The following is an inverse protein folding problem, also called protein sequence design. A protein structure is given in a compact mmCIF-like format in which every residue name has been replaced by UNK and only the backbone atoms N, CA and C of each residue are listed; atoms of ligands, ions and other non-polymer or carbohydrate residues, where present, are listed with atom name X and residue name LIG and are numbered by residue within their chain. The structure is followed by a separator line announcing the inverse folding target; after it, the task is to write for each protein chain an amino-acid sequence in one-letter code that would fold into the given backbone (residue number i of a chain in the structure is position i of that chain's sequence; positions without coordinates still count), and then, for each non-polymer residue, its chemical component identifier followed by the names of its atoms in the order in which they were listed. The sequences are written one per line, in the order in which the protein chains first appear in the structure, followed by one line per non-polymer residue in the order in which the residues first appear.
data_IF_971289455078
#
_entry.id   IF_971289455078
#
_cell.length_a   1.000
_cell.length_b   1.000
_cell.length_c   1.000
_cell.angle_alpha   90.00
_cell.angle_beta   90.00
_cell.angle_gamma   90.00
#
_symmetry.space_group_name_H-M   'P 1'
#
loop_
_entity.id
_entity.type
_entity.pdbx_description
1 polymer ?
#
# COMPACT_ATOMS: atom_id res chain seq x y z
N UNK A 1 -13.23 50.66 -46.76
CA UNK A 1 -14.18 50.31 -46.65
C UNK A 1 -13.40 49.14 -47.77
N UNK A 2 -12.85 49.27 -48.90
CA UNK A 2 -12.41 48.29 -49.68
C UNK A 2 -11.92 46.82 -49.06
N UNK A 3 -10.97 47.20 -48.18
CA UNK A 3 -9.94 46.22 -47.54
C UNK A 3 -10.85 45.44 -47.00
N UNK A 4 -11.96 45.81 -46.32
CA UNK A 4 -12.78 44.49 -45.39
C UNK A 4 -13.51 43.46 -46.00
N UNK A 5 -13.53 43.80 -47.44
CA UNK A 5 -14.46 43.00 -48.71
C UNK A 5 -14.01 42.42 -48.76
N UNK A 6 -12.29 42.51 -49.72
CA UNK A 6 -11.41 41.79 -50.02
C UNK A 6 -11.06 40.91 -49.59
N UNK A 7 -11.02 41.17 -47.96
CA UNK A 7 -10.61 39.85 -46.93
C UNK A 7 -11.42 39.00 -46.56
N UNK A 8 -12.93 39.55 -46.65
CA UNK A 8 -14.21 38.65 -46.63
C UNK A 8 -14.11 37.48 -47.89
N UNK A 9 -13.94 38.00 -49.08
CA UNK A 9 -14.05 37.41 -50.52
C UNK A 9 -12.65 36.02 -49.83
N UNK A 10 -11.49 36.96 -49.99
CA UNK A 10 -10.50 35.15 -49.35
C UNK A 10 -10.73 34.75 -48.78
N UNK A 11 -11.69 34.84 -47.23
CA UNK A 11 -12.02 34.37 -46.74
C UNK A 11 -12.90 33.26 -47.15
N UNK A 12 -14.06 33.60 -48.01
CA UNK A 12 -15.25 32.78 -48.69
C UNK A 12 -14.29 31.72 -49.20
N UNK A 13 -12.68 32.16 -50.58
CA UNK A 13 -12.93 31.43 -51.48
C UNK A 13 -11.65 30.34 -50.90
N UNK A 14 -10.90 30.41 -49.74
CA UNK A 14 -10.31 29.83 -48.77
C UNK A 14 -11.36 28.76 -48.10
N UNK A 15 -12.72 29.13 -47.51
CA UNK A 15 -13.40 27.75 -46.58
C UNK A 15 -13.99 27.24 -48.19
N UNK A 16 -14.46 27.87 -49.44
CA UNK A 16 -14.92 27.00 -50.09
C UNK A 16 -13.82 25.83 -50.81
N UNK A 17 -12.57 26.38 -51.28
CA UNK A 17 -11.70 25.16 -51.11
C UNK A 17 -11.42 24.47 -50.20
N UNK A 18 -11.49 24.73 -48.58
CA UNK A 18 -11.63 23.48 -47.75
C UNK A 18 -12.77 22.59 -47.95
N UNK A 19 -13.62 22.82 -48.29
CA UNK A 19 -15.08 22.32 -48.14
C UNK A 19 -15.05 21.03 -49.60
N UNK A 20 -13.84 21.26 -50.64
CA UNK A 20 -13.71 19.98 -51.98
C UNK A 20 -12.99 19.59 -51.93
N UNK A 21 -12.13 19.21 -50.33
CA UNK A 21 -11.12 18.58 -50.27
C UNK A 21 -11.69 16.86 -49.52
N UNK A 22 -11.21 16.07 -50.48
CA UNK A 22 -11.62 14.40 -50.04
C UNK A 22 -11.86 14.14 -48.97
N UNK A 23 -13.04 13.50 -48.11
CA UNK A 23 -12.87 12.61 -47.08
C UNK A 23 -11.38 12.33 -46.95
N UNK A 24 -10.93 12.70 -45.39
CA UNK A 24 -9.87 12.33 -45.23
C UNK A 24 -10.17 10.64 -44.15
N UNK A 25 -10.24 9.43 -44.96
CA UNK A 25 -10.22 8.52 -43.99
C UNK A 25 -9.11 8.15 -43.17
N UNK A 26 -9.17 7.95 -41.83
CA UNK A 26 -7.94 7.27 -41.04
C UNK A 26 -7.45 6.30 -41.73
N UNK A 27 -6.26 6.03 -42.12
CA UNK A 27 -5.38 4.75 -41.96
C UNK A 27 -5.68 3.68 -41.24
N UNK A 28 -6.34 2.29 -41.53
CA UNK A 28 -6.77 1.29 -40.43
C UNK A 28 -5.48 1.09 -39.28
N UNK A 29 -4.38 1.10 -39.81
CA UNK A 29 -2.76 0.97 -38.59
C UNK A 29 -3.07 2.41 -37.97
N UNK A 30 -3.85 3.83 -37.82
CA UNK A 30 -3.64 4.70 -37.24
C UNK A 30 -3.85 4.77 -35.59
N UNK A 31 -5.18 3.93 -35.70
CA UNK A 31 -5.02 3.54 -34.23
C UNK A 31 -4.37 2.50 -33.52
N UNK A 32 -3.74 1.63 -34.62
CA UNK A 32 -2.84 1.16 -33.72
C UNK A 32 -1.29 1.84 -33.32
N UNK A 33 -1.05 2.45 -33.88
CA UNK A 33 0.29 3.41 -34.35
C UNK A 33 0.14 4.58 -33.22
N UNK A 34 -0.95 4.87 -32.76
CA UNK A 34 -1.44 6.17 -31.70
C UNK A 34 -1.38 4.96 -30.51
N UNK A 35 -2.18 4.11 -30.27
CA UNK A 35 -1.78 3.31 -29.08
C UNK A 35 0.03 2.95 -28.73
N UNK A 36 0.54 2.48 -29.95
CA UNK A 36 1.91 2.06 -30.02
C UNK A 36 2.50 2.97 -29.21
N UNK A 37 1.96 4.15 -29.38
CA UNK A 37 2.67 5.59 -28.95
C UNK A 37 2.94 6.08 -27.56
N UNK A 38 1.14 5.86 -27.36
CA UNK A 38 0.57 6.44 -26.38
C UNK A 38 1.98 5.46 -25.11
N UNK A 39 1.84 3.94 -25.57
CA UNK A 39 1.87 3.08 -24.86
C UNK A 39 3.74 3.49 -24.17
N UNK A 40 4.24 3.54 -25.44
CA UNK A 40 5.73 4.00 -25.33
C UNK A 40 6.53 4.93 -24.42
N UNK A 41 5.64 6.23 -24.52
CA UNK A 41 5.35 7.66 -23.93
C UNK A 41 5.30 7.34 -22.76
N UNK A 42 3.91 6.40 -21.88
CA UNK A 42 3.22 6.45 -21.40
C UNK A 42 4.40 5.01 -20.30
N UNK A 43 5.11 4.01 -20.84
CA UNK A 43 5.72 2.84 -20.12
C UNK A 43 6.90 3.69 -19.77
N UNK A 44 7.59 4.85 -19.89
CA UNK A 44 8.58 5.60 -19.79
C UNK A 44 8.30 6.38 -18.45
N UNK A 45 7.13 6.91 -18.22
CA UNK A 45 6.52 7.67 -17.38
C UNK A 45 5.68 6.41 -15.92
N UNK A 46 5.91 5.20 -16.30
CA UNK A 46 5.62 4.33 -15.10
C UNK A 46 6.38 4.05 -13.92
N UNK A 47 7.71 3.53 -15.04
CA UNK A 47 8.87 3.17 -14.63
C UNK A 47 9.22 3.83 -13.42
N UNK A 48 9.48 5.24 -12.73
CA UNK A 48 9.84 5.90 -11.81
C UNK A 48 8.87 5.76 -10.32
N UNK A 49 7.88 5.00 -10.46
CA UNK A 49 7.10 5.08 -9.47
C UNK A 49 6.88 4.04 -8.25
N UNK A 50 7.80 2.76 -8.79
CA UNK A 50 7.63 1.51 -8.42
C UNK A 50 8.29 0.76 -7.40
N UNK A 51 9.52 1.95 -7.03
CA UNK A 51 10.54 1.62 -5.81
C UNK A 51 10.36 1.27 -4.55
N UNK A 52 8.89 2.55 -4.04
CA UNK A 52 9.12 3.17 -2.65
C UNK A 52 8.05 1.78 -1.41
N UNK A 53 7.12 1.14 -2.27
CA UNK A 53 6.35 0.51 -1.76
C UNK A 53 7.31 -1.18 -1.46
N UNK A 54 8.41 -1.35 -2.58
CA UNK A 54 9.10 -2.74 -2.55
C UNK A 54 10.69 -2.31 -1.50
N UNK A 55 10.80 -0.86 -1.03
CA UNK A 55 11.96 -0.83 -0.08
C UNK A 55 11.44 -0.92 1.33
N UNK A 56 9.59 -1.20 1.47
CA UNK A 56 9.30 -1.24 2.96
C UNK A 56 9.54 -2.43 3.62
N UNK A 57 9.13 -3.51 2.52
CA UNK A 57 8.73 -4.89 2.46
C UNK A 57 10.46 -5.09 2.94
N UNK A 58 11.42 -5.19 1.99
CA UNK A 58 12.91 -5.42 2.24
C UNK A 58 12.98 -4.74 3.42
N UNK A 59 12.70 -3.78 3.62
CA UNK A 59 13.06 -3.12 5.28
C UNK A 59 12.57 -4.33 6.14
N UNK A 60 10.92 -4.23 6.23
CA UNK A 60 10.52 -5.07 7.51
C UNK A 60 11.18 -6.49 7.36
N UNK A 61 11.59 -7.25 6.29
CA UNK A 61 12.02 -8.46 6.01
C UNK A 61 14.07 -8.43 6.73
N UNK A 62 14.40 -7.35 6.73
CA UNK A 62 15.76 -6.96 7.12
C UNK A 62 15.64 -6.91 8.36
N UNK A 63 14.70 -5.95 9.09
CA UNK A 63 14.44 -6.00 10.65
C UNK A 63 13.98 -7.46 10.70
N UNK A 64 13.03 -8.04 10.34
CA UNK A 64 12.40 -9.30 10.95
C UNK A 64 13.60 -10.59 11.29
N UNK A 65 14.87 -10.31 10.31
CA UNK A 65 15.81 -11.00 9.85
C UNK A 65 17.05 -10.85 11.11
N UNK A 66 17.03 -9.62 11.66
CA UNK A 66 18.25 -9.01 12.31
C UNK A 66 18.21 -9.39 14.25
N UNK A 67 16.27 -9.47 14.04
CA UNK A 67 15.66 -9.54 15.34
C UNK A 67 15.55 -11.11 15.73
N UNK A 68 15.16 -12.21 14.49
CA UNK A 68 15.78 -13.72 14.48
C UNK A 68 16.73 -13.94 15.10
N UNK A 69 18.37 -13.50 14.76
CA UNK A 69 19.39 -13.83 14.78
C UNK A 69 19.85 -12.76 16.42
N UNK A 70 19.43 -11.71 16.45
CA UNK A 70 19.87 -11.33 17.96
C UNK A 70 18.92 -11.92 18.72
N UNK A 71 17.61 -12.28 18.67
CA UNK A 71 17.12 -13.45 19.54
C UNK A 71 18.16 -14.04 20.18
N UNK A 72 18.36 -15.21 19.39
CA UNK A 72 19.52 -16.05 19.52
C UNK A 72 20.78 -15.50 20.25
N UNK A 73 21.42 -14.77 20.03
CA UNK A 73 22.89 -14.24 20.53
C UNK A 73 22.06 -13.75 22.09
N UNK A 74 20.85 -12.99 22.02
CA UNK A 74 20.53 -12.73 23.28
C UNK A 74 20.20 -13.79 24.19
N UNK A 75 19.83 -15.29 24.10
CA UNK A 75 19.35 -16.00 24.50
C UNK A 75 21.15 -16.90 24.93
N UNK A 76 22.35 -16.60 23.84
CA UNK A 76 23.16 -17.44 24.34
C UNK A 76 24.00 -16.70 25.25
N UNK A 77 24.04 -15.31 24.92
CA UNK A 77 24.49 -14.13 26.25
C UNK A 77 23.87 -14.19 27.56
N UNK A 78 22.50 -15.10 27.73
CA UNK A 78 22.07 -14.83 28.82
C UNK A 78 22.31 -16.60 29.66
N UNK A 79 22.55 -17.25 29.14
CA UNK A 79 23.13 -18.69 29.40
C UNK A 79 24.40 -18.43 29.98
N UNK A 80 24.79 -17.20 30.18
CA UNK A 80 27.10 -17.05 30.31
C UNK A 80 26.63 -16.70 31.54
N UNK A 81 25.61 -15.98 31.80
CA UNK A 81 25.51 -15.16 33.26
C UNK A 81 24.54 -15.46 34.16
N UNK A 82 24.60 -16.31 34.72
CA UNK A 82 23.77 -16.56 35.40
C UNK A 82 22.14 -17.10 35.03
N UNK A 83 21.76 -18.30 36.25
CA UNK A 83 20.55 -18.15 36.98
C UNK A 83 19.47 -18.94 36.02
N UNK A 84 18.97 -19.72 35.49
CA UNK A 84 17.61 -20.39 35.56
C UNK A 84 16.25 -19.76 36.46
N UNK A 85 16.02 -18.69 36.10
CA UNK A 85 15.49 -17.83 36.75
C UNK A 85 13.92 -19.25 36.39
N UNK A 86 13.95 -19.95 37.47
CA UNK A 86 12.81 -20.91 37.41
C UNK A 86 11.56 -20.49 36.94
N UNK A 87 10.91 -20.78 35.86
CA UNK A 87 9.82 -21.04 35.57
C UNK A 87 8.64 -20.62 36.50
N UNK A 88 8.52 -21.57 37.31
CA UNK A 88 7.52 -22.03 38.38
C UNK A 88 7.93 -20.22 38.94
N UNK A 89 8.88 -19.62 39.15
CA UNK A 89 8.42 -18.51 40.22
C UNK A 89 8.00 -17.19 39.60
N UNK A 90 7.94 -16.95 37.94
CA UNK A 90 7.27 -16.12 36.95
C UNK A 90 5.57 -16.64 37.20
N UNK A 91 5.39 -17.85 37.31
CA UNK A 91 4.05 -18.71 37.21
C UNK A 91 3.36 -18.11 38.64
N UNK A 92 4.31 -18.54 39.54
CA UNK A 92 3.81 -17.69 40.87
C UNK A 92 4.00 -16.35 41.24
N UNK A 93 4.84 -15.43 40.58
CA UNK A 93 4.48 -13.83 40.78
C UNK A 93 3.12 -13.54 40.20
N UNK A 94 2.91 -14.61 38.78
CA UNK A 94 1.48 -13.81 38.46
C UNK A 94 0.27 -14.30 39.33
N UNK A 95 0.07 -15.81 39.55
CA UNK A 95 -0.58 -16.05 40.14
C UNK A 95 -1.20 -15.46 41.31
N UNK A 96 0.10 -14.85 41.90
CA UNK A 96 0.10 -13.95 43.38
C UNK A 96 -0.97 -12.74 43.05
N UNK A 97 -0.51 -12.29 41.86
CA UNK A 97 -1.48 -10.68 41.74
C UNK A 97 -3.10 -10.61 41.28
N UNK A 98 -2.90 -12.23 40.50
CA UNK A 98 -4.71 -12.66 39.88
C UNK A 98 -5.11 -12.77 41.00
N UNK A 99 -4.52 -13.44 42.27
CA UNK A 99 -4.98 -13.56 43.32
C UNK A 99 -5.53 -12.36 44.54
N UNK A 100 -5.72 -11.16 44.22
CA UNK A 100 -5.56 -10.17 45.28
C UNK A 100 -6.79 -10.42 45.93
N UNK A 101 -6.93 -9.79 46.94
CA UNK A 101 -7.99 -9.60 47.98
C UNK A 101 -9.05 -8.53 47.35
N UNK A 102 -8.85 -7.52 46.66
CA UNK A 102 -9.25 -6.76 46.01
C UNK A 102 -10.30 -7.37 45.10
N UNK A 103 -9.98 -8.74 44.09
CA UNK A 103 -10.68 -8.99 43.33
C UNK A 103 -11.45 -10.08 43.70
N UNK A 104 -11.91 -10.65 45.14
CA UNK A 104 -12.87 -11.43 45.72
C UNK A 104 -14.18 -11.34 45.60
N UNK A 105 -14.49 -10.41 45.54
CA UNK A 105 -15.71 -9.55 45.36
C UNK A 105 -16.63 -9.86 44.23
N UNK A 106 -15.65 -10.24 43.37
CA UNK A 106 -16.05 -10.40 41.89
C UNK A 106 -16.47 -11.99 41.38
N UNK A 107 -15.90 -12.41 42.42
CA UNK A 107 -15.76 -14.26 42.02
C UNK A 107 -17.25 -14.90 42.93
N UNK A 108 -17.58 -14.38 44.02
CA UNK A 108 -18.90 -15.00 44.82
C UNK A 108 -20.11 -14.97 43.80
N UNK A 109 -20.46 -14.17 42.92
CA UNK A 109 -21.55 -13.47 42.52
C UNK A 109 -22.11 -14.43 41.11
N UNK A 110 -20.86 -15.46 40.94
CA UNK A 110 -21.37 -16.00 39.78
C UNK A 110 -22.02 -17.68 39.98
N UNK A 111 -22.03 -17.88 41.03
CA UNK A 111 -22.89 -19.01 41.08
C UNK A 111 -24.42 -19.18 42.36
N UNK A 112 -24.65 -17.94 41.80
CA UNK A 112 -26.32 -17.64 41.90
C UNK A 112 -27.30 -17.37 40.83
N UNK A 113 -27.42 -18.26 39.73
CA UNK A 113 -28.47 -18.77 38.95
C UNK A 113 -28.35 -20.05 38.07
N UNK A 114 -28.73 -20.54 38.68
CA UNK A 114 -29.59 -22.11 38.30
C UNK A 114 -29.68 -23.25 39.16
N UNK A 115 -30.98 -23.07 40.06
CA UNK A 115 -31.45 -24.24 40.44
C UNK A 115 -33.03 -24.06 40.00
N UNK A 116 -33.40 -24.89 38.77
CA UNK A 116 -34.60 -24.52 38.91
C UNK A 116 -34.29 -26.34 38.12
N UNK A 117 -34.58 -27.37 39.02
CA UNK A 117 -35.17 -28.86 38.42
C UNK A 117 -35.15 -29.46 39.96
#
# INVERSE_FOLDING_TARGET
MHTNDHIKTEVRETLALLDTLPELEPHYLFRARLFERIEHETAGAYHERHTTAGGLKFALMAFLFVINIGSVFVLMQSNTNEQMLSKQEVIQSLTNEYNSPALSYYFDNDSVEDKND
#
